data_IF_487235368223
#
_entry.id   IF_487235368223
#
_cell.length_a   1.000
_cell.length_b   1.000
_cell.length_c   1.000
_cell.angle_alpha   90.00
_cell.angle_beta   90.00
_cell.angle_gamma   90.00
#
_symmetry.space_group_name_H-M   'P 1'
#
loop_
_entity.id
_entity.type
_entity.pdbx_description
1 polymer ?
#
# COMPACT_ATOMS: atom_id res chain seq x y z
N UNK A 1 -17.72 5.72 4.36
CA UNK A 1 -16.35 5.55 4.20
C UNK A 1 -16.02 6.37 5.57
N UNK A 2 -15.80 5.82 6.60
CA UNK A 2 -14.99 6.78 7.70
C UNK A 2 -13.67 5.72 7.58
N UNK A 3 -12.66 6.98 8.28
CA UNK A 3 -11.23 6.16 8.16
C UNK A 3 -10.58 6.12 9.83
N UNK A 4 -10.71 5.34 10.61
CA UNK A 4 -9.61 5.40 11.81
C UNK A 4 -8.73 5.88 12.01
N UNK A 5 -7.47 5.66 11.26
CA UNK A 5 -6.41 6.72 11.32
C UNK A 5 -6.54 8.18 11.45
N UNK A 6 -7.80 8.69 10.46
CA UNK A 6 -8.02 10.13 10.64
C UNK A 6 -9.16 10.79 11.41
N UNK A 7 -9.73 9.64 12.41
CA UNK A 7 -10.78 9.51 12.96
C UNK A 7 -11.52 10.25 12.33
N UNK A 8 -12.62 10.18 11.25
CA UNK A 8 -13.24 10.99 10.26
C UNK A 8 -13.83 10.38 9.15
N UNK A 9 -15.06 10.82 8.73
CA UNK A 9 -15.72 10.28 7.61
C UNK A 9 -15.86 11.00 6.88
N UNK A 10 -15.98 10.28 5.10
CA UNK A 10 -16.09 11.05 4.02
C UNK A 10 -16.92 12.79 4.07
N UNK A 11 -16.38 13.49 4.02
CA UNK A 11 -16.67 15.13 3.47
C UNK A 11 -17.15 15.45 2.28
N UNK A 12 -18.72 15.76 1.78
CA UNK A 12 -19.10 15.86 -0.12
C UNK A 12 -18.73 17.81 0.23
N UNK A 13 -18.06 18.08 -0.74
CA UNK A 13 -17.72 19.62 -0.69
C UNK A 13 -18.84 20.26 -1.83
N UNK A 14 -19.21 19.22 -2.59
CA UNK A 14 -20.04 20.11 -3.57
C UNK A 14 -20.89 18.92 -3.82
N UNK A 15 -22.10 18.72 -3.50
CA UNK A 15 -22.79 17.67 -3.54
C UNK A 15 -23.67 17.92 -5.23
N UNK A 16 -23.50 19.15 -6.59
CA UNK A 16 -24.03 19.24 -7.48
C UNK A 16 -23.17 18.06 -8.48
N UNK A 17 -21.45 17.84 -8.15
CA UNK A 17 -21.23 16.68 -8.65
C UNK A 17 -21.38 14.95 -8.34
N UNK A 18 -21.97 15.09 -7.68
CA UNK A 18 -22.70 13.64 -7.30
C UNK A 18 -23.03 12.55 -8.29
N UNK A 19 -23.28 13.23 -9.40
CA UNK A 19 -23.94 11.95 -10.40
C UNK A 19 -23.41 12.10 -11.30
N UNK A 20 -21.86 13.60 -11.89
CA UNK A 20 -20.59 13.16 -12.65
C UNK A 20 -20.11 11.95 -12.28
N UNK A 21 -19.93 11.99 -10.77
CA UNK A 21 -19.00 10.92 -10.11
C UNK A 21 -19.22 9.41 -10.81
N UNK A 22 -20.07 9.30 -11.38
CA UNK A 22 -20.68 7.69 -11.62
C UNK A 22 -20.62 7.67 -13.01
N UNK A 23 -19.86 8.98 -14.06
CA UNK A 23 -19.84 8.95 -15.35
C UNK A 23 -18.08 8.90 -15.45
N UNK A 24 -17.36 8.93 -14.56
CA UNK A 24 -15.71 9.18 -14.74
C UNK A 24 -15.17 7.74 -15.73
N UNK A 25 -14.26 8.03 -16.32
CA UNK A 25 -13.18 6.78 -16.72
C UNK A 25 -12.17 6.80 -16.07
N UNK A 26 -11.60 7.88 -16.14
CA UNK A 26 -9.81 7.89 -15.73
C UNK A 26 -9.89 8.43 -14.51
N UNK A 27 -9.22 8.05 -13.76
CA UNK A 27 -8.56 8.60 -12.12
C UNK A 27 -7.41 8.58 -12.34
N UNK A 28 -6.91 10.05 -12.23
CA UNK A 28 -5.67 10.74 -11.64
C UNK A 28 -5.24 10.37 -10.28
N UNK A 29 -3.80 10.14 -10.09
CA UNK A 29 -3.42 9.56 -9.04
C UNK A 29 -1.79 10.14 -8.86
N UNK A 30 -1.88 10.70 -7.70
CA UNK A 30 -0.54 11.20 -6.83
C UNK A 30 0.08 9.60 -6.59
N UNK A 31 1.12 9.61 -6.53
CA UNK A 31 2.32 7.73 -5.78
C UNK A 31 2.45 8.93 -4.60
N UNK A 32 3.25 9.94 -4.04
CA UNK A 32 3.61 10.39 -2.58
C UNK A 32 2.05 10.99 -1.88
N UNK A 33 2.31 10.16 -1.02
CA UNK A 33 0.64 10.64 -0.22
C UNK A 33 -0.53 10.35 -0.76
N UNK A 34 -0.71 9.77 -1.81
CA UNK A 34 -1.91 9.03 -1.55
C UNK A 34 -1.79 7.39 -2.39
N UNK A 35 -0.60 7.22 -3.16
CA UNK A 35 -0.59 5.67 -3.42
C UNK A 35 0.03 5.10 -2.02
N UNK A 36 1.68 5.64 -1.53
CA UNK A 36 2.42 5.33 -0.51
C UNK A 36 1.97 6.40 0.46
N UNK A 37 2.27 5.40 1.71
CA UNK A 37 1.97 5.94 2.89
C UNK A 37 2.96 6.62 3.52
N UNK A 38 4.89 7.01 2.68
CA UNK A 38 5.75 7.34 2.89
C UNK A 38 6.58 6.79 4.29
N UNK A 39 6.25 5.56 4.24
CA UNK A 39 7.14 4.53 4.88
C UNK A 39 7.99 3.72 4.26
N UNK A 40 9.36 3.98 4.40
CA UNK A 40 10.21 2.63 3.97
C UNK A 40 10.76 1.69 4.84
N UNK A 41 10.41 0.73 4.29
CA UNK A 41 10.53 -0.74 5.58
C UNK A 41 11.83 -1.48 4.58
N UNK A 42 12.82 -1.55 5.48
CA UNK A 42 14.15 -2.52 4.73
C UNK A 42 13.38 -3.81 4.81
N UNK A 43 13.06 -4.48 3.63
CA UNK A 43 12.70 -5.93 3.75
C UNK A 43 13.59 -7.00 3.03
N UNK A 44 14.95 -6.87 2.65
CA UNK A 44 15.80 -7.78 2.18
C UNK A 44 17.16 -6.92 1.57
N UNK A 45 18.18 -7.56 1.88
CA UNK A 45 19.54 -7.67 1.38
C UNK A 45 20.27 -8.97 0.84
N UNK A 46 20.97 -8.67 -0.17
CA UNK A 46 22.00 -9.37 -0.50
C UNK A 46 23.31 -9.44 -0.12
N UNK A 47 24.07 -10.22 0.57
CA UNK A 47 25.44 -9.80 0.66
C UNK A 47 26.30 -10.88 1.08
N UNK A 48 27.03 -10.45 -0.10
CA UNK A 48 28.23 -11.79 -0.76
C UNK A 48 27.21 -12.66 -2.00
N UNK A 49 26.87 -14.05 -1.46
CA UNK A 49 25.75 -15.05 -2.46
C UNK A 49 24.52 -15.36 -1.24
N UNK A 50 24.85 -14.33 -0.07
CA UNK A 50 23.85 -15.01 0.95
C UNK A 50 22.48 -14.18 0.64
N UNK A 51 21.30 -14.22 0.67
CA UNK A 51 20.16 -13.67 0.78
C UNK A 51 19.59 -13.64 2.25
N UNK A 52 19.16 -12.26 2.95
CA UNK A 52 18.80 -11.90 3.75
C UNK A 52 17.12 -11.21 4.15
N UNK A 53 16.16 -12.04 5.07
CA UNK A 53 15.10 -11.05 5.27
C UNK A 53 14.06 -11.75 4.32
N UNK A 54 12.82 -11.36 3.95
CA UNK A 54 11.88 -12.28 3.46
C UNK A 54 11.73 -12.56 1.98
N UNK A 55 12.80 -13.78 1.72
CA UNK A 55 12.89 -14.72 0.63
C UNK A 55 11.40 -14.66 -0.19
N UNK A 56 10.49 -14.82 0.33
CA UNK A 56 8.84 -14.65 -0.25
C UNK A 56 8.51 -13.93 -1.09
N UNK A 57 8.86 -12.60 -1.00
CA UNK A 57 8.87 -11.68 -1.78
C UNK A 57 9.47 -11.70 -3.46
N UNK A 58 10.48 -12.49 -3.59
CA UNK A 58 11.35 -12.88 -4.75
C UNK A 58 10.52 -13.85 -5.37
N UNK A 59 10.26 -15.01 -4.84
CA UNK A 59 9.67 -16.41 -4.93
C UNK A 59 8.12 -15.61 -5.63
N UNK A 60 7.80 -16.26 -6.77
CA UNK A 60 6.31 -16.16 -7.53
C UNK A 60 5.57 -17.07 -6.91
N UNK A 61 5.48 -17.32 -5.34
CA UNK A 61 4.48 -18.03 -5.02
C UNK A 61 3.03 -17.08 -4.63
N UNK A 62 2.40 -17.30 -5.79
CA UNK A 62 0.70 -17.00 -5.79
C UNK A 62 -0.65 -17.20 -4.57
N UNK A 63 0.57 -18.25 -3.96
CA UNK A 63 -0.28 -18.81 -2.81
C UNK A 63 0.10 -17.97 -1.46
N UNK A 64 0.72 -17.04 -1.31
CA UNK A 64 1.52 -17.27 -0.06
C UNK A 64 0.46 -16.22 0.43
N UNK A 65 0.09 -16.07 1.85
CA UNK A 65 -0.54 -15.12 2.35
C UNK A 65 0.29 -13.65 2.84
N UNK A 66 -0.57 -12.37 2.49
CA UNK A 66 0.33 -10.85 2.58
C UNK A 66 1.17 -11.25 3.87
N UNK A 67 2.40 -10.71 3.97
CA UNK A 67 3.44 -10.82 5.55
C UNK A 67 2.71 -9.81 6.54
N UNK A 68 2.54 -11.26 6.84
CA UNK A 68 2.07 -10.73 8.53
C UNK A 68 2.68 -10.05 9.41
N UNK A 69 4.15 -10.27 9.68
CA UNK A 69 5.07 -10.32 10.07
C UNK A 69 5.87 -8.64 9.55
N UNK A 70 6.02 -8.06 10.31
CA UNK A 70 7.10 -6.39 9.69
C UNK A 70 7.96 -6.65 10.46
N UNK A 71 9.13 -5.96 9.22
CA UNK A 71 10.48 -6.41 9.47
C UNK A 71 11.11 -7.14 8.78
N UNK A 72 12.42 -6.95 8.86
CA UNK A 72 13.75 -7.50 8.34
C UNK A 72 13.85 -9.07 9.47
N UNK A 73 13.91 -9.95 8.74
CA UNK A 73 13.33 -11.50 9.59
C UNK A 73 14.77 -12.08 9.22
N UNK A 74 15.96 -12.13 10.15
CA UNK A 74 17.03 -13.24 10.11
C UNK A 74 17.69 -13.74 11.72
N UNK A 75 17.97 -14.27 11.49
CA UNK A 75 18.40 -14.43 13.22
C UNK A 75 19.70 -13.86 13.14
#
# INVERSE_FOLDING_TARGET
MYSELRDKYSNVRSASLNEELGQIQYVFTDKTGTLTRNLMEFKIAVIGRKLFGDVGLIANDSERPPQVEKGFIDP
#
